data_IF_367247109455
#
_entry.id   IF_367247109455
#
_cell.length_a   1.000
_cell.length_b   1.000
_cell.length_c   1.000
_cell.angle_alpha   90.00
_cell.angle_beta   90.00
_cell.angle_gamma   90.00
#
_symmetry.space_group_name_H-M   'P 1'
#
loop_
_entity.id
_entity.type
_entity.pdbx_description
1 polymer ?
#
# COMPACT_ATOMS: atom_id res chain seq x y z
N UNK A 1 13.07 -1.54 -15.02
CA UNK A 1 12.89 -1.54 -13.30
C UNK A 1 13.49 -0.68 -13.04
N UNK A 2 15.13 -0.50 -12.92
CA UNK A 2 16.16 0.54 -12.39
C UNK A 2 15.64 1.35 -12.70
N UNK A 3 15.63 2.05 -14.46
CA UNK A 3 14.48 3.66 -14.45
C UNK A 3 13.10 3.90 -13.94
N UNK A 4 12.75 3.50 -13.35
CA UNK A 4 11.25 3.16 -12.68
C UNK A 4 11.47 3.38 -11.36
N UNK A 5 12.35 2.87 -10.68
CA UNK A 5 12.90 3.33 -9.29
C UNK A 5 13.55 4.77 -9.14
N UNK A 6 14.74 4.91 -10.36
CA UNK A 6 15.27 5.92 -10.03
C UNK A 6 14.45 7.46 -10.10
N UNK A 7 13.31 7.20 -11.42
CA UNK A 7 12.56 8.41 -11.45
C UNK A 7 11.73 7.96 -9.98
N UNK A 8 10.90 7.03 -9.62
CA UNK A 8 11.01 7.22 -8.46
C UNK A 8 11.01 8.31 -7.09
N UNK A 9 12.56 7.65 -7.16
CA UNK A 9 13.54 8.36 -6.01
C UNK A 9 13.83 9.92 -6.24
N UNK A 10 14.16 10.05 -7.41
CA UNK A 10 14.03 11.56 -7.69
C UNK A 10 12.33 12.41 -7.57
N UNK A 11 11.18 11.74 -7.70
CA UNK A 11 9.78 12.56 -7.75
C UNK A 11 9.75 12.57 -6.03
N UNK A 12 10.04 11.32 -5.23
CA UNK A 12 10.02 11.41 -4.23
C UNK A 12 11.04 12.71 -3.04
N UNK A 13 12.06 12.84 -3.35
CA UNK A 13 12.99 13.70 -3.11
C UNK A 13 12.25 15.32 -3.19
N UNK A 14 11.87 15.25 -4.31
CA UNK A 14 10.69 16.87 -4.87
C UNK A 14 9.16 16.75 -4.01
N UNK A 15 8.71 15.54 -3.13
CA UNK A 15 7.51 15.41 -2.38
C UNK A 15 7.79 16.60 -1.11
N UNK A 16 6.68 16.77 -1.06
CA UNK A 16 6.22 18.38 -0.09
C UNK A 16 5.18 17.49 1.11
N UNK A 17 3.94 17.04 0.33
CA UNK A 17 2.76 16.47 1.13
C UNK A 17 2.33 15.06 0.20
N UNK A 18 1.32 14.46 1.45
CA UNK A 18 0.68 13.57 0.95
C UNK A 18 0.31 13.39 -0.18
N UNK A 19 -0.20 14.45 -1.12
CA UNK A 19 -1.03 14.26 -2.52
C UNK A 19 0.27 13.84 -3.70
N UNK A 20 1.49 14.55 -3.34
CA UNK A 20 2.92 14.40 -3.59
C UNK A 20 3.35 12.72 -3.42
N UNK A 21 3.72 12.26 -2.67
CA UNK A 21 3.68 11.11 -2.27
C UNK A 21 2.44 9.85 -3.15
N UNK A 22 1.67 10.01 -2.79
CA UNK A 22 0.47 9.61 -3.69
C UNK A 22 0.57 9.53 -5.43
N UNK A 23 0.72 10.71 -5.92
CA UNK A 23 0.72 10.89 -7.09
C UNK A 23 2.42 9.90 -7.63
N UNK A 24 3.45 10.25 -6.83
CA UNK A 24 4.69 9.80 -7.37
C UNK A 24 4.33 8.27 -6.85
N UNK A 25 3.64 7.27 -5.77
CA UNK A 25 3.37 5.98 -5.79
C UNK A 25 2.35 5.04 -6.88
N UNK A 26 1.45 6.10 -7.18
CA UNK A 26 0.37 5.82 -8.53
C UNK A 26 1.50 5.74 -9.50
N UNK A 27 2.44 6.27 -10.01
CA UNK A 27 2.76 6.48 -11.25
C UNK A 27 3.99 5.18 -11.45
N UNK A 28 4.26 5.14 -10.19
CA UNK A 28 5.36 3.73 -10.35
C UNK A 28 4.60 2.59 -10.01
N UNK A 29 3.44 2.42 -9.50
CA UNK A 29 2.68 1.13 -9.72
C UNK A 29 2.43 1.16 -10.96
N UNK A 30 1.76 2.36 -11.91
CA UNK A 30 1.28 2.05 -13.29
C UNK A 30 2.68 1.43 -14.31
N UNK A 31 3.84 2.37 -13.96
CA UNK A 31 5.21 1.77 -14.48
C UNK A 31 5.79 0.18 -13.94
N UNK A 32 5.05 -0.46 -13.15
CA UNK A 32 5.12 -1.84 -13.00
C UNK A 32 3.87 -2.39 -13.19
N UNK A 33 2.80 -2.02 -14.15
CA UNK A 33 1.82 -2.62 -14.62
C UNK A 33 0.52 -2.96 -13.38
N UNK A 34 0.72 -2.01 -12.49
CA UNK A 34 -0.48 -2.46 -11.40
C UNK A 34 -1.11 -1.53 -11.37
N UNK A 35 -2.52 -1.99 -11.38
CA UNK A 35 -3.44 -1.34 -11.04
C UNK A 35 -3.70 0.14 -9.99
N UNK A 36 -2.58 -0.61 -8.88
CA UNK A 36 -3.56 -0.06 -7.69
C UNK A 36 -2.16 -0.35 -6.58
N UNK A 37 -2.22 0.46 -5.65
CA UNK A 37 -1.07 0.58 -4.20
C UNK A 37 -1.80 1.26 -3.41
N UNK A 38 -1.49 0.52 -1.84
CA UNK A 38 -1.05 1.11 -0.74
C UNK A 38 -0.41 1.46 0.42
N UNK A 39 -0.06 2.51 0.98
CA UNK A 39 1.23 2.54 1.93
C UNK A 39 0.07 3.04 3.13
N UNK A 40 0.19 2.05 3.75
CA UNK A 40 -0.42 2.02 5.59
C UNK A 40 0.50 1.93 6.43
N UNK A 41 0.34 3.05 7.13
CA UNK A 41 0.72 3.55 8.33
C UNK A 41 0.49 2.75 9.61
N UNK A 42 0.88 2.11 10.46
CA UNK A 42 -0.03 1.78 11.82
C UNK A 42 0.80 2.45 12.92
N UNK A 43 -0.05 2.80 13.88
CA UNK A 43 0.48 3.34 14.96
C UNK A 43 0.85 2.61 16.16
N UNK A 44 2.45 2.51 16.65
CA UNK A 44 2.64 1.70 17.82
C UNK A 44 1.68 1.52 18.73
N UNK A 45 0.50 2.12 19.01
CA UNK A 45 -0.46 2.17 20.31
C UNK A 45 -1.48 1.73 19.21
N UNK A 46 -2.46 0.74 20.10
CA UNK A 46 -3.68 -0.08 19.83
C UNK A 46 -4.50 0.70 19.50
N UNK A 47 -4.84 2.23 19.71
CA UNK A 47 -5.84 3.01 19.71
C UNK A 47 -5.44 4.29 18.72
N UNK A 48 -4.49 3.91 17.92
CA UNK A 48 -3.75 5.40 17.33
C UNK A 48 -4.64 5.51 15.91
N UNK A 49 -4.84 5.97 15.29
CA UNK A 49 -5.48 6.36 13.87
C UNK A 49 -4.49 5.89 12.84
N UNK A 50 -4.50 4.51 12.11
CA UNK A 50 -4.00 4.72 10.71
C UNK A 50 -4.08 5.74 10.03
N UNK A 51 -2.51 5.83 9.21
CA UNK A 51 -2.70 6.42 7.86
C UNK A 51 -2.74 5.60 6.94
N UNK A 52 -3.42 5.96 6.21
CA UNK A 52 -3.72 5.37 4.94
C UNK A 52 -3.95 6.05 3.74
N UNK A 53 -2.71 6.23 2.62
CA UNK A 53 -2.38 6.74 0.99
C UNK A 53 -2.35 5.75 0.53
N UNK A 54 -3.90 5.53 -1.10
CA UNK A 54 -3.88 5.21 -1.87
C UNK A 54 -4.84 5.49 -2.67
N UNK A 55 -4.30 4.80 -4.01
CA UNK A 55 -5.14 4.83 -5.02
C UNK A 55 -6.71 4.08 -5.32
N UNK A 56 -6.71 3.37 -4.41
CA UNK A 56 -7.99 2.67 -3.61
C UNK A 56 -9.17 3.82 -4.16
N UNK A 57 -10.26 3.23 -4.67
CA UNK A 57 -11.63 3.99 -4.35
C UNK A 57 -12.09 4.37 -2.87
N UNK A 58 -12.21 5.98 -2.58
CA UNK A 58 -12.20 6.30 -1.53
C UNK A 58 -13.60 5.27 -0.72
N UNK A 59 -14.84 5.35 -1.45
CA UNK A 59 -15.55 3.94 -0.27
C UNK A 59 -15.08 2.58 0.01
N UNK A 60 -14.22 2.13 -0.68
CA UNK A 60 -13.66 0.85 0.30
C UNK A 60 -12.38 1.11 0.72
N UNK A 61 -11.97 2.59 1.09
CA UNK A 61 -10.54 2.62 1.81
C UNK A 61 -11.45 3.16 3.10
N UNK A 62 -12.60 3.99 3.02
CA UNK A 62 -13.50 3.65 4.36
C UNK A 62 -13.76 2.91 4.59
N UNK A 63 -14.36 1.87 4.49
CA UNK A 63 -14.97 0.62 4.57
C UNK A 63 -14.01 -0.12 5.25
N UNK A 64 -12.71 -0.37 4.83
CA UNK A 64 -11.64 -0.95 5.23
C UNK A 64 -11.13 -0.27 6.80
N UNK A 65 -11.20 0.46 6.75
CA UNK A 65 -10.65 1.22 7.98
C UNK A 65 -11.60 1.44 9.19
N UNK A 66 -12.98 1.44 8.57
CA UNK A 66 -14.26 1.27 9.73
C UNK A 66 -14.37 0.54 10.26
N UNK A 67 -14.13 -0.78 9.76
CA UNK A 67 -14.37 -1.89 9.80
C UNK A 67 -13.04 -2.83 10.41
N UNK A 68 -12.08 -2.04 10.72
CA UNK A 68 -10.61 -2.62 11.08
C UNK A 68 -9.64 -3.38 10.73
N UNK A 69 -10.01 -3.66 8.90
CA UNK A 69 -9.30 -5.27 8.18
C UNK A 69 -7.70 -5.04 8.21
N UNK A 70 -7.04 -4.02 8.49
CA UNK A 70 -5.73 -3.73 9.08
C UNK A 70 -5.57 -4.80 10.06
N UNK A 71 -6.66 -5.02 10.94
CA UNK A 71 -6.21 -6.63 12.59
C UNK A 71 -6.19 -7.80 11.91
N UNK A 72 -7.34 -7.69 10.82
CA UNK A 72 -7.20 -9.18 10.38
C UNK A 72 -6.62 -9.63 8.72
N UNK A 73 -6.54 -8.52 8.02
CA UNK A 73 -6.19 -8.58 6.64
C UNK A 73 -4.53 -9.76 6.35
N UNK A 74 -4.38 -10.78 5.86
CA UNK A 74 -3.41 -11.75 5.70
C UNK A 74 -2.34 -10.66 5.25
N UNK A 75 -2.66 -9.81 4.32
CA UNK A 75 -1.27 -9.40 4.09
C UNK A 75 -0.32 -8.20 4.98
N UNK A 76 -1.25 -7.38 6.14
CA UNK A 76 -0.62 -6.80 6.93
C UNK A 76 -0.09 -7.73 8.18
N UNK A 77 -0.94 -8.44 8.01
CA UNK A 77 -0.24 -9.42 9.43
C UNK A 77 1.10 -10.55 9.15
N UNK A 78 1.27 -11.10 7.24
CA UNK A 78 2.06 -10.91 7.19
C UNK A 78 3.57 -10.22 7.38
N UNK A 79 3.10 -8.76 7.10
CA UNK A 79 3.97 -7.60 7.40
C UNK A 79 4.18 -7.50 8.20
N UNK A 80 3.81 -7.28 9.63
CA UNK A 80 3.83 -7.25 10.52
C UNK A 80 4.66 -8.43 10.99
N UNK A 81 4.65 -9.68 10.68
CA UNK A 81 5.62 -10.92 11.57
C UNK A 81 6.89 -10.30 10.98
N UNK A 82 7.10 -9.27 9.90
CA UNK A 82 8.29 -8.75 9.57
C UNK A 82 9.65 -9.20 8.26
N UNK A 83 10.38 -9.23 8.30
CA UNK A 83 11.16 -9.99 6.61
C UNK A 83 10.98 -9.37 5.85
N UNK A 84 11.52 -9.58 4.62
CA UNK A 84 11.59 -9.34 2.63
C UNK A 84 10.23 -8.79 2.15
N UNK A 85 10.69 -8.64 1.30
CA UNK A 85 8.85 -8.15 0.78
C UNK A 85 8.85 -9.21 0.18
N UNK A 86 7.29 -9.27 -0.01
CA UNK A 86 7.07 -11.00 -0.30
C UNK A 86 5.48 -10.59 -1.12
N UNK A 87 5.15 -11.85 -1.87
CA UNK A 87 4.21 -11.88 -3.20
C UNK A 87 2.84 -12.11 -2.23
N UNK A 88 1.80 -11.76 -2.65
CA UNK A 88 0.97 -12.39 -1.32
C UNK A 88 -0.54 -12.81 -2.53
N UNK A 89 -0.64 -12.41 -3.77
CA UNK A 89 -0.99 -13.20 -4.83
C UNK A 89 -0.08 -14.69 -5.20
N UNK A 90 -1.06 -16.03 -4.66
CA UNK A 90 -0.89 -17.01 -5.34
C UNK A 90 -1.08 -17.94 -4.00
N UNK A 91 -2.44 -18.82 -4.67
CA UNK A 91 -2.80 -20.01 -3.84
C UNK A 91 -4.42 -20.15 -3.83
N UNK A 92 -4.55 -19.34 -4.81
CA UNK A 92 -5.97 -19.01 -5.71
C UNK A 92 -6.18 -20.75 -6.56
N UNK A 93 -5.37 -21.62 -6.32
CA UNK A 93 -5.68 -22.71 -7.08
C UNK A 93 -7.41 -23.20 -7.10
N UNK A 94 -8.13 -22.92 -7.99
CA UNK A 94 -9.28 -23.29 -8.00
C UNK A 94 -9.82 -24.62 -7.21
N UNK A 95 -11.22 -24.15 -5.88
CA UNK A 95 -11.89 -25.35 -5.97
C UNK A 95 -12.80 -24.98 -7.17
N UNK A 96 -12.93 -25.66 -8.09
CA UNK A 96 -14.05 -26.54 -9.10
C UNK A 96 -14.79 -26.75 -8.25
#
# INVERSE_FOLDING_TARGET
MRAVFERFLERLSESIDEADLRSAMADVASGFDLLAFAYLSLPPRPNGKPTLISNYPAPWTAHYLAKRYQSVDPVILRARAGGCTFQWASDLSGAE
#
